data_IF_273008938124
#
_entry.id   IF_273008938124
#
_cell.length_a   1.000
_cell.length_b   1.000
_cell.length_c   1.000
_cell.angle_alpha   90.00
_cell.angle_beta   90.00
_cell.angle_gamma   90.00
#
_symmetry.space_group_name_H-M   'P 1'
#
loop_
_entity.id
_entity.type
_entity.pdbx_description
1 polymer ?
#
# COMPACT_ATOMS: atom_id res chain seq x y z
N UNK A 1 20.52 14.10 -55.16
CA UNK A 1 19.26 13.53 -55.20
C UNK A 1 19.15 14.17 -53.75
N UNK A 2 18.10 14.77 -53.55
CA UNK A 2 17.57 14.86 -52.21
C UNK A 2 17.66 13.42 -50.67
N UNK A 3 18.43 13.60 -49.90
CA UNK A 3 17.81 12.71 -48.61
C UNK A 3 17.15 13.15 -48.25
N UNK A 4 15.54 12.62 -48.46
CA UNK A 4 14.40 12.91 -47.72
C UNK A 4 14.84 12.03 -46.03
N UNK A 5 14.66 12.75 -45.04
CA UNK A 5 15.27 12.33 -44.07
C UNK A 5 13.76 11.39 -43.64
N UNK A 6 14.02 9.70 -43.47
CA UNK A 6 13.15 8.85 -42.88
C UNK A 6 12.51 9.69 -41.58
N UNK A 7 10.98 9.06 -40.96
CA UNK A 7 10.38 9.73 -39.99
C UNK A 7 9.44 8.56 -39.43
N UNK A 8 9.83 8.36 -38.39
CA UNK A 8 8.93 6.91 -37.72
C UNK A 8 8.39 7.50 -36.55
N UNK A 9 7.20 7.06 -36.25
CA UNK A 9 6.48 7.53 -35.27
C UNK A 9 6.26 6.01 -34.12
N UNK A 10 7.04 6.25 -33.19
CA UNK A 10 6.92 4.83 -32.14
C UNK A 10 5.89 5.20 -31.00
N UNK A 11 5.04 4.07 -30.33
CA UNK A 11 4.81 4.52 -29.47
C UNK A 11 5.47 2.66 -28.41
N UNK A 12 5.77 3.21 -27.04
CA UNK A 12 6.15 2.70 -26.04
C UNK A 12 5.98 2.39 -24.72
N UNK A 13 5.62 1.42 -24.54
CA UNK A 13 5.33 0.55 -22.95
C UNK A 13 5.87 -0.47 -22.50
N UNK A 14 5.33 -0.47 -20.93
CA UNK A 14 6.17 -1.84 -20.37
C UNK A 14 5.14 -2.25 -19.33
N UNK A 15 4.55 -3.79 -18.94
CA UNK A 15 4.13 -3.97 -18.22
C UNK A 15 4.52 -5.18 -17.46
N UNK A 16 3.60 -5.10 -16.09
CA UNK A 16 4.77 -6.32 -15.04
C UNK A 16 3.57 -6.78 -14.49
N UNK A 17 3.54 -7.97 -14.29
CA UNK A 17 2.21 -8.94 -13.64
C UNK A 17 3.18 -9.12 -11.86
N UNK A 18 3.02 -8.44 -10.94
CA UNK A 18 3.72 -8.26 -9.82
C UNK A 18 4.98 -7.51 -9.83
N UNK A 19 5.22 -6.30 -9.23
CA UNK A 19 6.57 -5.77 -9.23
C UNK A 19 6.99 -5.27 -7.77
N UNK A 20 8.43 -6.43 -7.84
CA UNK A 20 8.89 -7.11 -9.19
C UNK A 20 8.27 -8.41 -9.64
N UNK A 21 8.30 -9.24 -10.83
CA UNK A 21 7.64 -9.54 -10.96
C UNK A 21 7.77 -9.94 -12.43
N UNK A 22 6.84 -11.14 -13.47
CA UNK A 22 6.92 -11.47 -14.58
C UNK A 22 6.05 -9.70 -15.44
N UNK A 23 7.82 -9.23 -16.38
CA UNK A 23 7.05 -8.19 -16.80
C UNK A 23 7.47 -8.40 -18.27
N UNK A 24 6.86 -7.46 -19.15
CA UNK A 24 7.16 -7.46 -20.73
C UNK A 24 7.11 -6.02 -21.31
N UNK A 25 7.75 -5.90 -22.35
CA UNK A 25 7.68 -4.61 -23.09
C UNK A 25 7.50 -4.61 -24.53
N UNK A 26 6.84 -3.32 -24.96
CA UNK A 26 5.98 -3.28 -26.19
C UNK A 26 6.45 -2.24 -27.09
N UNK A 27 7.12 -2.31 -28.47
CA UNK A 27 7.16 -1.24 -28.79
C UNK A 27 6.50 -1.40 -30.46
N UNK A 28 5.81 -0.02 -31.18
CA UNK A 28 5.08 -0.37 -32.32
C UNK A 28 5.33 0.87 -32.89
N UNK A 29 5.99 0.61 -34.13
CA UNK A 29 7.00 1.46 -34.99
C UNK A 29 6.04 1.58 -36.17
N UNK A 30 5.63 2.76 -36.66
CA UNK A 30 4.90 3.43 -37.72
C UNK A 30 5.89 3.99 -39.11
N UNK A 31 5.96 4.20 -40.38
CA UNK A 31 6.62 4.77 -41.19
C UNK A 31 5.93 5.58 -41.84
N UNK A 32 6.81 6.74 -42.55
CA UNK A 32 6.16 7.25 -43.89
C UNK A 32 5.08 7.30 -44.77
N UNK A 33 5.52 5.51 -44.90
CA UNK A 33 4.18 5.13 -45.65
C UNK A 33 2.92 4.54 -44.94
N UNK A 34 3.09 4.66 -43.49
CA UNK A 34 1.73 4.48 -42.46
C UNK A 34 1.96 2.76 -42.55
N UNK A 35 3.31 2.18 -42.83
CA UNK A 35 3.46 0.54 -42.64
C UNK A 35 4.25 0.60 -41.15
N UNK A 36 3.49 -0.68 -40.50
CA UNK A 36 3.41 -1.12 -39.15
C UNK A 36 4.80 -2.06 -38.63
N UNK A 37 5.27 -1.98 -38.13
CA UNK A 37 6.04 -2.63 -37.07
C UNK A 37 6.13 -3.31 -35.53
N UNK A 38 6.31 -4.54 -35.05
CA UNK A 38 5.95 -4.57 -34.08
C UNK A 38 6.79 -5.34 -33.23
N UNK A 39 7.08 -4.69 -32.15
CA UNK A 39 8.58 -5.67 -31.55
C UNK A 39 8.07 -5.60 -30.19
N UNK A 40 8.57 -7.21 -29.18
CA UNK A 40 8.34 -7.19 -28.31
C UNK A 40 8.87 -9.08 -27.27
N UNK A 41 9.03 -8.16 -25.99
CA UNK A 41 9.75 -8.96 -25.04
C UNK A 41 9.52 -8.99 -23.65
N UNK A 42 10.10 -9.60 -22.96
CA UNK A 42 9.81 -9.95 -21.47
C UNK A 42 10.99 -10.44 -20.44
N UNK A 43 10.76 -10.48 -19.46
CA UNK A 43 11.46 -10.96 -17.81
C UNK A 43 10.94 -11.60 -17.01
N UNK A 44 11.01 -12.45 -16.63
CA UNK A 44 10.81 -13.34 -15.06
C UNK A 44 10.59 -12.43 -13.97
N UNK A 45 11.68 -11.90 -13.88
CA UNK A 45 11.62 -10.55 -12.57
C UNK A 45 12.60 -10.09 -12.97
N UNK A 46 11.39 -8.66 -13.43
CA UNK A 46 12.02 -7.46 -13.31
C UNK A 46 10.82 -6.53 -13.16
N UNK A 47 11.14 -5.19 -13.23
CA UNK A 47 9.77 -4.08 -12.54
C UNK A 47 8.96 -3.23 -13.88
N UNK A 48 8.05 -2.93 -13.69
CA UNK A 48 7.50 -1.67 -14.66
C UNK A 48 8.57 -0.86 -15.57
N UNK A 49 9.25 0.29 -14.16
CA UNK A 49 9.96 0.97 -15.22
C UNK A 49 11.16 0.52 -15.73
N UNK A 50 11.75 -0.92 -16.09
CA UNK A 50 12.55 -1.78 -16.62
C UNK A 50 12.19 -2.00 -18.05
N UNK A 51 11.00 -2.60 -17.77
CA UNK A 51 9.87 -2.76 -19.50
C UNK A 51 9.81 -1.70 -20.13
N UNK A 52 9.40 -0.47 -19.49
CA UNK A 52 9.47 0.87 -19.25
C UNK A 52 10.67 1.46 -20.76
N UNK A 53 11.25 1.27 -19.48
CA UNK A 53 12.76 1.71 -20.15
C UNK A 53 13.46 1.08 -21.07
N UNK A 54 13.38 -0.57 -21.68
CA UNK A 54 13.48 -1.48 -22.01
C UNK A 54 12.75 -1.00 -23.65
N UNK A 55 11.45 -1.16 -23.45
CA UNK A 55 10.50 -0.78 -24.55
C UNK A 55 11.14 0.97 -25.60
N UNK A 56 11.57 1.67 -25.15
CA UNK A 56 12.10 2.93 -25.47
C UNK A 56 13.39 2.27 -26.00
N UNK A 57 14.15 1.94 -25.50
CA UNK A 57 16.09 1.22 -26.14
C UNK A 57 15.52 0.31 -27.27
N UNK A 58 14.47 -0.58 -27.01
CA UNK A 58 14.80 -1.19 -28.18
C UNK A 58 13.92 -0.87 -29.30
N UNK A 59 12.99 -0.14 -29.31
CA UNK A 59 12.29 0.90 -30.23
C UNK A 59 13.27 1.80 -31.12
N UNK A 60 13.43 2.07 -30.09
CA UNK A 60 15.09 3.38 -30.49
C UNK A 60 15.94 2.74 -31.77
N UNK A 61 16.39 1.16 -31.19
CA UNK A 61 17.46 0.39 -31.60
C UNK A 61 16.85 -0.27 -32.95
N UNK A 62 15.83 -0.64 -32.74
CA UNK A 62 14.87 -1.06 -34.65
C UNK A 62 14.95 0.02 -35.02
N UNK A 63 14.98 1.49 -35.46
CA UNK A 63 14.97 2.52 -35.79
C UNK A 63 15.94 2.80 -36.78
N UNK A 64 16.48 2.93 -37.95
CA UNK A 64 17.48 3.73 -38.72
C UNK A 64 17.94 5.45 -38.11
N UNK A 65 19.68 5.13 -37.72
CA UNK A 65 20.32 5.96 -36.72
C UNK A 65 20.53 7.35 -37.69
N UNK A 66 19.93 7.28 -38.82
CA UNK A 66 19.96 8.38 -39.25
C UNK A 66 18.42 9.07 -39.62
N UNK A 67 17.71 8.37 -39.07
CA UNK A 67 15.99 8.55 -39.16
C UNK A 67 15.65 9.83 -37.82
N UNK A 68 14.78 10.97 -38.09
CA UNK A 68 13.99 11.51 -36.91
C UNK A 68 12.75 10.42 -36.53
N UNK A 69 12.88 10.68 -35.27
CA UNK A 69 12.24 9.94 -34.13
C UNK A 69 11.00 10.53 -33.58
N UNK A 70 9.68 9.68 -33.81
CA UNK A 70 8.72 10.90 -32.55
C UNK A 70 8.13 9.76 -31.64
N UNK A 71 7.83 9.69 -30.40
CA UNK A 71 8.42 8.66 -29.34
C UNK A 71 7.15 9.29 -28.74
N UNK A 72 5.90 7.94 -28.54
CA UNK A 72 4.83 8.25 -27.58
C UNK A 72 5.04 7.16 -26.33
N UNK A 73 5.07 7.54 -25.56
CA UNK A 73 4.87 6.47 -24.09
C UNK A 73 3.64 7.63 -23.07
N UNK A 74 3.14 6.75 -22.16
CA UNK A 74 2.62 7.34 -21.15
C UNK A 74 3.34 7.13 -19.73
N UNK A 75 4.28 6.42 -19.55
CA UNK A 75 5.79 6.49 -18.91
C UNK A 75 6.31 8.04 -18.52
N UNK A 76 5.57 8.77 -17.70
CA UNK A 76 6.60 9.97 -17.12
C UNK A 76 7.63 9.94 -16.96
N UNK A 77 7.92 8.50 -15.89
CA UNK A 77 9.59 8.34 -15.60
C UNK A 77 10.43 8.22 -16.82
N UNK A 78 10.15 7.64 -18.00
CA UNK A 78 10.72 7.72 -19.31
C UNK A 78 10.53 9.06 -19.71
N UNK A 79 10.11 9.63 -19.71
CA UNK A 79 9.50 10.91 -20.26
C UNK A 79 10.70 12.10 -19.69
N UNK A 80 10.37 12.42 -18.24
CA UNK A 80 10.79 13.47 -17.63
C UNK A 80 12.42 13.20 -18.00
N UNK A 81 12.93 11.30 -17.55
CA UNK A 81 14.20 11.16 -17.33
C UNK A 81 14.94 11.33 -18.49
N UNK A 82 14.20 10.92 -19.67
CA UNK A 82 15.11 11.47 -20.78
C UNK A 82 14.98 12.53 -21.06
N UNK A 83 14.43 13.71 -20.93
CA UNK A 83 13.73 15.44 -21.49
C UNK A 83 15.04 16.03 -20.34
N UNK A 84 14.39 15.67 -18.89
CA UNK A 84 14.62 16.97 -17.81
C UNK A 84 15.95 15.97 -16.85
N UNK A 85 16.19 14.94 -16.57
CA UNK A 85 16.99 14.21 -15.25
C UNK A 85 18.26 14.17 -15.79
N UNK A 86 18.38 13.09 -17.11
CA UNK A 86 19.38 12.30 -17.34
C UNK A 86 20.70 13.74 -17.80
N UNK A 87 20.80 14.73 -17.24
CA UNK A 87 22.03 15.77 -17.78
C UNK A 87 22.52 15.71 -16.39
N UNK A 88 21.39 16.04 -15.60
CA UNK A 88 21.96 16.14 -14.01
C UNK A 88 22.67 14.41 -13.63
N UNK A 89 21.99 13.29 -13.61
CA UNK A 89 22.39 12.08 -13.60
C UNK A 89 23.92 12.23 -14.30
N UNK A 90 24.15 12.55 -15.65
CA UNK A 90 25.33 12.17 -16.03
C UNK A 90 26.57 13.11 -15.05
N UNK A 91 25.92 14.50 -14.93
CA UNK A 91 26.66 15.30 -14.28
C UNK A 91 27.34 14.52 -12.58
N UNK A 92 26.71 14.02 -12.20
CA UNK A 92 26.53 13.20 -11.24
C UNK A 92 27.31 11.57 -11.24
N UNK A 93 27.78 11.64 -12.61
CA UNK A 93 28.08 10.36 -12.75
C UNK A 93 27.24 8.79 -12.48
N UNK A 94 25.98 8.77 -12.60
CA UNK A 94 24.74 8.33 -12.42
C UNK A 94 24.91 7.84 -10.85
N UNK A 95 25.41 7.97 -9.81
CA UNK A 95 25.10 8.53 -8.56
C UNK A 95 23.46 8.38 -7.96
N UNK A 96 23.47 7.59 -7.27
CA UNK A 96 22.07 7.15 -6.29
C UNK A 96 20.91 6.91 -7.34
N UNK A 97 21.11 6.84 -8.52
CA UNK A 97 19.88 6.72 -9.69
C UNK A 97 19.43 5.34 -10.03
N UNK A 98 18.25 5.28 -9.88
CA UNK A 98 17.69 4.12 -10.14
C UNK A 98 17.59 3.53 -11.86
N UNK A 99 17.91 2.23 -11.97
CA UNK A 99 17.97 1.16 -12.87
C UNK A 99 19.20 2.03 -13.71
N UNK A 100 20.40 2.18 -13.29
CA UNK A 100 21.31 2.99 -14.28
C UNK A 100 22.35 2.11 -15.45
N UNK A 101 21.73 0.75 -15.40
CA UNK A 101 22.05 0.43 -16.78
C UNK A 101 20.95 -0.18 -17.89
N UNK A 102 19.86 0.65 -17.54
CA UNK A 102 19.30 0.53 -18.48
C UNK A 102 19.25 2.31 -19.15
N UNK A 103 19.29 3.08 -18.38
CA UNK A 103 19.64 4.61 -18.62
C UNK A 103 20.75 5.34 -19.40
N UNK A 104 21.96 4.47 -19.07
CA UNK A 104 23.43 4.79 -19.54
C UNK A 104 22.80 4.11 -21.25
N UNK A 105 22.30 2.71 -21.35
CA UNK A 105 21.53 1.65 -22.90
C UNK A 105 21.00 3.23 -23.84
N UNK A 106 19.92 3.71 -22.55
CA UNK A 106 18.91 4.62 -23.41
C UNK A 106 19.95 5.77 -23.85
N UNK A 107 20.71 6.93 -23.09
CA UNK A 107 21.32 7.60 -23.30
C UNK A 107 22.52 7.25 -24.51
N UNK A 108 22.73 6.27 -24.82
CA UNK A 108 23.42 5.74 -26.02
C UNK A 108 22.72 5.47 -27.28
N UNK A 109 21.83 5.39 -26.79
CA UNK A 109 20.37 4.92 -27.67
C UNK A 109 20.04 5.73 -28.39
N UNK A 110 20.16 7.11 -27.87
CA UNK A 110 19.56 8.27 -28.21
C UNK A 110 20.41 8.84 -28.83
N UNK A 111 21.80 8.95 -28.97
CA UNK A 111 23.30 10.19 -29.31
C UNK A 111 23.14 10.00 -30.25
N UNK A 112 23.04 11.52 -30.79
CA UNK A 112 23.60 11.64 -32.15
C UNK A 112 22.11 11.33 -32.80
N UNK A 113 20.71 11.00 -32.56
CA UNK A 113 19.37 10.91 -33.52
C UNK A 113 19.44 12.45 -32.66
N UNK A 114 17.84 12.47 -34.07
CA UNK A 114 16.93 13.46 -33.77
C UNK A 114 15.61 12.72 -33.56
N UNK A 115 15.50 13.27 -31.90
CA UNK A 115 14.20 12.47 -31.51
C UNK A 115 13.32 13.58 -30.45
N UNK A 116 12.28 13.40 -31.06
CA UNK A 116 10.66 14.54 -30.43
C UNK A 116 10.50 13.14 -29.26
N UNK A 117 10.20 13.62 -28.26
CA UNK A 117 9.18 12.68 -27.21
C UNK A 117 8.04 13.47 -26.32
N UNK A 118 6.61 12.53 -26.49
CA UNK A 118 5.57 12.80 -26.36
C UNK A 118 5.21 12.64 -25.52
N UNK A 119 4.38 12.80 -23.98
CA UNK A 119 3.51 11.99 -22.84
C UNK A 119 2.25 12.16 -23.52
N UNK A 120 1.46 10.71 -23.49
CA UNK A 120 0.24 10.35 -23.43
C UNK A 120 -0.50 9.81 -22.44
N UNK A 121 -1.45 9.57 -22.37
CA UNK A 121 -2.54 9.26 -21.35
C UNK A 121 -2.48 8.02 -21.64
N UNK A 122 -2.11 7.04 -20.65
CA UNK A 122 -2.23 5.08 -20.68
C UNK A 122 -3.91 4.91 -20.93
N UNK A 123 -4.41 4.12 -21.57
CA UNK A 123 -6.16 3.41 -21.75
C UNK A 123 -6.67 4.66 -22.03
N UNK A 124 -6.72 5.46 -22.71
CA UNK A 124 -7.27 6.97 -23.47
C UNK A 124 -7.75 7.16 -24.41
N UNK A 125 -8.10 5.86 -25.13
CA UNK A 125 -8.23 5.73 -26.67
C UNK A 125 -7.17 5.90 -28.03
N UNK A 126 -6.06 5.98 -27.38
CA UNK A 126 -4.99 5.90 -27.91
C UNK A 126 -4.81 4.61 -29.23
N UNK A 127 -4.94 4.03 -30.51
CA UNK A 127 -4.88 3.31 -30.97
C UNK A 127 -3.36 2.81 -31.19
N UNK A 128 -2.50 3.65 -31.26
CA UNK A 128 -1.38 3.30 -30.65
C UNK A 128 -0.42 2.93 -29.57
N UNK A 129 -0.91 3.43 -28.29
CA UNK A 129 -0.48 3.44 -27.41
C UNK A 129 -0.86 1.86 -26.41
N UNK A 130 -2.32 2.15 -26.87
CA UNK A 130 -3.01 0.75 -26.69
C UNK A 130 -2.41 -0.84 -27.50
N UNK A 131 -2.13 -0.56 -28.66
CA UNK A 131 -1.15 -1.83 -29.59
C UNK A 131 0.26 -1.67 -28.76
N UNK A 132 1.14 -1.22 -27.65
CA UNK A 132 1.99 -1.16 -27.18
C UNK A 132 1.69 -1.74 -25.66
N UNK A 133 0.73 -1.42 -24.94
CA UNK A 133 0.13 -2.20 -24.36
C UNK A 133 -0.07 -3.52 -24.23
N UNK A 134 -0.67 -4.00 -25.54
CA UNK A 134 -1.06 -5.11 -26.15
C UNK A 134 0.46 -5.67 -26.01
N UNK A 135 1.16 -5.46 -26.92
CA UNK A 135 2.48 -5.59 -27.59
C UNK A 135 3.16 -6.13 -25.47
N UNK A 136 3.44 -5.33 -24.94
CA UNK A 136 3.78 -5.82 -23.62
C UNK A 136 3.00 -7.18 -22.71
N UNK A 137 1.93 -6.64 -22.88
CA UNK A 137 1.31 -7.88 -22.76
C UNK A 137 1.71 -9.19 -23.05
N UNK A 138 1.54 -9.16 -24.12
CA UNK A 138 2.03 -10.17 -25.16
C UNK A 138 3.98 -10.55 -24.41
N UNK A 139 4.42 -10.22 -24.53
CA UNK A 139 5.94 -9.78 -23.98
C UNK A 139 5.35 -10.53 -22.35
N UNK A 140 5.39 -10.42 -21.56
CA UNK A 140 5.02 -11.28 -20.51
C UNK A 140 4.72 -12.73 -20.71
N UNK A 141 3.13 -12.60 -21.32
CA UNK A 141 2.47 -14.00 -21.81
C UNK A 141 4.02 -15.15 -22.47
N UNK A 142 4.38 -14.43 -23.39
CA UNK A 142 5.45 -15.29 -23.78
C UNK A 142 6.41 -15.96 -23.24
N UNK A 143 6.97 -15.35 -22.40
CA UNK A 143 8.35 -15.63 -21.02
C UNK A 143 7.24 -16.60 -20.32
N UNK A 144 5.77 -16.64 -20.01
CA UNK A 144 5.63 -17.14 -18.95
C UNK A 144 5.08 -18.37 -19.23
N UNK A 145 4.91 -18.65 -21.06
CA UNK A 145 4.43 -19.80 -21.84
C UNK A 145 5.97 -21.00 -22.08
N UNK A 146 6.84 -20.35 -22.49
CA UNK A 146 8.46 -20.45 -22.52
C UNK A 146 8.84 -21.39 -21.12
N UNK A 147 8.32 -20.82 -19.94
CA UNK A 147 8.72 -21.49 -18.70
C UNK A 147 8.06 -23.15 -18.54
N UNK A 148 6.86 -22.67 -19.14
CA UNK A 148 6.21 -24.23 -19.48
C UNK A 148 6.60 -25.27 -20.63
N UNK A 149 7.58 -24.62 -21.23
CA UNK A 149 8.18 -25.88 -22.55
C UNK A 149 9.47 -26.37 -22.04
N UNK A 150 10.30 -26.15 -21.20
CA UNK A 150 11.18 -25.75 -21.09
C UNK A 150 11.39 -27.21 -19.45
N UNK A 151 10.29 -27.94 -19.43
CA UNK A 151 10.10 -29.06 -18.80
C UNK A 151 9.93 -30.38 -19.16
N UNK A 152 10.67 -31.37 -18.49
CA UNK A 152 10.58 -32.38 -19.27
C UNK A 152 9.59 -33.51 -19.45
N UNK A 153 9.30 -34.17 -20.73
CA UNK A 153 8.09 -35.09 -21.28
C UNK A 153 8.32 -36.40 -20.93
N UNK A 154 7.84 -36.61 -19.99
CA UNK A 154 7.55 -38.51 -19.53
C UNK A 154 6.39 -39.23 -20.23
N UNK A 155 6.58 -39.80 -21.51
CA UNK A 155 5.62 -40.89 -21.75
C UNK A 155 3.82 -41.35 -22.09
N UNK A 156 3.42 -40.52 -22.67
CA UNK A 156 2.37 -41.18 -23.35
C UNK A 156 1.40 -42.46 -22.68
N UNK A 157 -0.02 -42.56 -22.95
CA UNK A 157 -0.70 -43.43 -23.58
C UNK A 157 -1.36 -43.84 -21.79
N UNK A 158 -2.33 -43.26 -21.62
CA UNK A 158 -3.71 -44.48 -21.75
C UNK A 158 -4.92 -43.56 -21.91
N UNK A 159 -5.90 -43.97 -22.71
CA UNK A 159 -7.36 -43.41 -23.04
C UNK A 159 -8.28 -42.58 -22.74
N UNK A 160 -8.14 -41.52 -22.34
CA UNK A 160 -9.26 -40.68 -21.44
C UNK A 160 -10.72 -40.86 -21.62
N UNK A 161 -11.63 -41.35 -20.75
CA UNK A 161 -12.93 -41.46 -21.06
C UNK A 161 -13.71 -39.81 -20.92
N UNK A 162 -13.03 -39.02 -20.70
CA UNK A 162 -13.48 -37.34 -20.22
C UNK A 162 -14.29 -36.89 -21.48
N UNK A 163 -14.30 -37.40 -22.90
CA UNK A 163 -14.24 -36.75 -23.73
C UNK A 163 -15.62 -37.22 -24.41
N UNK A 164 -16.82 -37.73 -24.09
CA UNK A 164 -17.77 -38.63 -24.68
C UNK A 164 -18.86 -37.97 -23.43
N UNK A 165 -18.67 -37.15 -22.79
CA UNK A 165 -20.25 -36.87 -21.98
C UNK A 165 -21.75 -35.95 -22.74
N UNK A 166 -22.65 -36.38 -23.14
CA UNK A 166 -23.49 -35.70 -24.06
C UNK A 166 -24.41 -34.83 -23.16
N UNK A 167 -24.16 -34.06 -21.68
CA UNK A 167 -24.65 -32.97 -21.12
C UNK A 167 -23.66 -32.01 -20.46
N UNK A 168 -23.41 -31.70 -21.45
CA UNK A 168 -22.38 -30.55 -21.88
C UNK A 168 -22.53 -29.03 -20.46
N UNK A 169 -22.23 -28.79 -19.59
CA UNK A 169 -21.83 -28.11 -18.69
C UNK A 169 -20.49 -28.72 -17.94
N UNK A 170 -19.94 -27.20 -17.70
CA UNK A 170 -18.79 -27.07 -17.06
C UNK A 170 -18.11 -25.65 -16.83
N UNK A 171 -18.34 -25.62 -15.74
CA UNK A 171 -17.55 -24.49 -14.41
C UNK A 171 -17.11 -25.19 -13.57
N UNK A 172 -16.14 -25.35 -12.88
CA UNK A 172 -15.47 -24.22 -12.53
C UNK A 172 -14.08 -25.19 -11.68
N UNK A 173 -12.85 -24.22 -11.05
CA UNK A 173 -12.32 -24.47 -10.23
C UNK A 173 -11.82 -26.19 -9.62
N UNK A 174 -10.84 -26.22 -8.83
CA UNK A 174 -9.84 -25.85 -7.74
C UNK A 174 -8.11 -26.22 -7.69
N UNK A 175 -7.40 -25.52 -7.00
CA UNK A 175 -6.51 -25.60 -5.96
C UNK A 175 -5.43 -26.51 -5.81
N UNK A 176 -4.15 -26.34 -5.44
CA UNK A 176 -2.82 -26.62 -4.85
C UNK A 176 -2.81 -27.75 -4.50
N UNK A 177 -1.35 -28.69 -4.05
CA UNK A 177 -0.19 -28.01 -3.48
C UNK A 177 1.17 -29.04 -4.09
N UNK A 178 2.46 -28.55 -3.59
CA UNK A 178 3.26 -27.77 -2.30
C UNK A 178 4.62 -27.54 -2.83
N UNK A 179 5.96 -27.84 -1.89
CA UNK A 179 6.46 -28.51 -1.39
C UNK A 179 7.80 -27.89 -0.82
N UNK A 180 8.83 -29.00 0.62
CA UNK A 180 9.89 -28.26 0.89
C UNK A 180 11.25 -27.96 -0.08
N UNK A 181 12.10 -27.08 0.73
CA UNK A 181 13.48 -27.26 1.79
C UNK A 181 13.06 -26.61 2.43
N UNK A 182 14.44 -26.40 3.34
CA UNK A 182 14.93 -25.79 4.51
C UNK A 182 16.37 -24.88 4.74
N UNK A 183 16.67 -23.74 5.10
CA UNK A 183 18.06 -24.09 6.08
C UNK A 183 17.84 -22.38 6.96
N UNK A 184 18.16 -22.26 8.02
CA UNK A 184 18.32 -21.44 9.49
C UNK A 184 19.70 -20.46 10.07
N UNK A 185 19.11 -19.64 9.99
CA UNK A 185 20.85 -19.25 11.15
C UNK A 185 20.42 -18.96 13.08
N UNK A 186 20.89 -20.01 13.23
CA UNK A 186 21.62 -20.15 14.54
C UNK A 186 21.57 -19.23 15.86
N UNK A 187 20.57 -19.10 16.62
CA UNK A 187 20.78 -18.56 18.03
C UNK A 187 22.00 -18.25 18.78
N UNK A 188 22.55 -17.06 19.07
CA UNK A 188 23.61 -17.32 20.46
C UNK A 188 22.89 -16.65 21.74
N UNK A 189 23.14 -17.35 23.00
CA UNK A 189 22.32 -17.16 24.18
C UNK A 189 23.31 -16.59 24.54
N UNK A 190 23.32 -15.91 25.91
CA UNK A 190 23.97 -15.00 26.89
C UNK A 190 22.92 -15.21 28.05
N UNK A 191 23.34 -15.85 29.04
CA UNK A 191 22.59 -15.48 30.77
C UNK A 191 23.48 -14.46 30.94
N UNK A 192 22.49 -13.62 31.78
CA UNK A 192 22.84 -13.01 33.31
C UNK A 192 21.43 -13.00 33.90
N UNK A 193 21.95 -13.54 35.29
CA UNK A 193 21.30 -14.42 36.10
C UNK A 193 19.86 -12.87 36.79
N UNK A 194 18.99 -13.21 37.31
CA UNK A 194 17.89 -12.87 38.30
C UNK A 194 18.50 -12.97 39.85
N UNK A 195 18.86 -11.62 40.65
CA UNK A 195 18.50 -11.71 41.90
C UNK A 195 19.38 -10.89 42.43
N UNK A 196 18.82 -9.58 42.86
CA UNK A 196 18.88 -8.54 44.45
C UNK A 196 17.61 -7.77 44.18
N UNK A 197 17.08 -8.14 45.61
CA UNK A 197 15.71 -7.32 45.87
C UNK A 197 16.24 -6.59 47.08
N UNK A 198 16.51 -5.12 46.35
CA UNK A 198 16.42 -4.12 47.49
C UNK A 198 15.70 -3.45 47.38
N UNK A 199 14.69 -2.66 48.75
CA UNK A 199 13.47 -2.21 48.71
C UNK A 199 14.30 -0.52 48.71
N UNK A 200 13.35 -0.09 47.78
CA UNK A 200 13.05 1.17 47.88
C UNK A 200 11.44 1.96 47.37
N UNK A 201 10.30 1.87 48.60
CA UNK A 201 9.28 2.23 47.98
C UNK A 201 9.09 4.11 48.17
N UNK A 202 8.99 4.19 46.69
CA UNK A 202 8.31 5.95 46.65
C UNK A 202 7.49 5.74 45.23
N UNK A 203 6.09 6.37 45.88
CA UNK A 203 4.98 6.59 44.61
C UNK A 203 5.49 7.26 43.68
N UNK A 204 5.64 6.59 42.04
CA UNK A 204 5.19 7.40 41.18
C UNK A 204 4.04 7.73 40.14
N UNK A 205 3.06 9.00 40.67
CA UNK A 205 2.44 9.30 40.02
C UNK A 205 2.84 9.52 38.31
N UNK A 206 1.52 9.05 37.99
CA UNK A 206 1.48 9.19 36.35
C UNK A 206 2.20 10.20 35.90
N UNK A 207 3.08 10.54 35.01
CA UNK A 207 3.72 12.09 35.02
C UNK A 207 3.18 12.13 33.55
N UNK A 208 2.19 13.62 34.29
CA UNK A 208 1.79 14.85 33.13
C UNK A 208 3.19 15.33 32.38
N UNK A 209 3.25 14.94 30.99
CA UNK A 209 4.63 15.36 30.28
C UNK A 209 4.19 16.18 29.51
N UNK A 210 3.21 17.75 29.98
CA UNK A 210 2.40 18.53 29.21
C UNK A 210 3.59 18.78 27.99
N UNK A 211 3.08 19.29 26.42
CA UNK A 211 4.12 19.07 25.89
C UNK A 211 4.21 21.25 25.97
N UNK A 212 5.30 20.98 26.43
CA UNK A 212 6.28 22.64 26.36
C UNK A 212 6.38 22.95 25.55
N UNK A 213 6.01 22.97 24.08
CA UNK A 213 6.39 23.83 22.81
C UNK A 213 7.30 25.16 23.31
N UNK A 214 8.16 25.46 22.70
CA UNK A 214 9.19 26.96 22.61
C UNK A 214 7.82 27.90 22.57
N UNK A 215 7.70 28.80 22.58
CA UNK A 215 7.18 29.67 22.22
C UNK A 215 6.53 30.55 20.90
N UNK A 216 8.50 30.57 20.03
CA UNK A 216 8.63 30.89 18.72
C UNK A 216 7.82 29.96 17.90
N UNK A 217 7.80 28.59 18.18
CA UNK A 217 6.89 27.53 17.70
C UNK A 217 5.58 27.16 17.66
N UNK A 218 5.03 27.75 19.20
CA UNK A 218 3.44 27.73 19.13
C UNK A 218 2.63 28.24 18.30
N UNK A 219 2.98 29.39 17.28
CA UNK A 219 2.54 29.92 16.29
C UNK A 219 1.84 28.92 15.50
N UNK A 220 3.16 28.00 14.94
CA UNK A 220 3.36 26.90 13.55
C UNK A 220 3.18 26.10 14.09
N UNK A 221 2.94 25.30 15.21
CA UNK A 221 2.41 23.71 15.72
C UNK A 221 1.10 24.24 16.30
N UNK A 222 0.26 23.35 15.50
CA UNK A 222 -1.24 23.28 16.01
C UNK A 222 -1.08 22.18 17.02
N UNK A 223 -0.86 21.78 17.63
CA UNK A 223 -1.70 20.59 18.94
C UNK A 223 -2.72 21.02 19.60
N UNK A 224 -3.78 20.10 19.51
CA UNK A 224 -5.37 19.99 19.82
C UNK A 224 -4.71 18.97 21.32
N UNK A 225 -5.31 19.33 22.40
CA UNK A 225 -4.66 18.83 23.68
C UNK A 225 -6.35 17.61 23.32
N UNK A 226 -5.50 16.48 23.83
CA UNK A 226 -6.73 15.42 23.89
C UNK A 226 -8.11 15.02 24.68
N UNK A 227 -9.46 16.15 23.93
CA UNK A 227 -10.55 16.04 24.69
C UNK A 227 -11.06 14.49 25.73
N UNK A 228 -11.08 13.46 25.29
CA UNK A 228 -11.29 12.69 26.14
C UNK A 228 -10.34 11.53 26.12
N UNK A 229 -10.19 11.34 27.57
CA UNK A 229 -8.93 10.92 28.13
C UNK A 229 -9.50 9.16 28.03
N UNK A 230 -8.46 8.38 27.35
CA UNK A 230 -9.17 6.79 27.23
C UNK A 230 -7.69 6.21 27.45
N UNK A 231 -7.97 4.53 27.91
CA UNK A 231 -6.81 4.39 28.24
C UNK A 231 -7.07 3.01 27.12
N UNK A 232 -5.97 2.59 25.91
CA UNK A 232 -5.94 1.98 24.97
C UNK A 232 -5.04 2.04 24.31
N UNK A 233 -4.56 1.07 23.08
CA UNK A 233 -3.52 1.22 21.62
C UNK A 233 -4.06 2.73 21.31
N UNK A 234 -2.58 3.51 21.12
CA UNK A 234 -2.81 4.61 20.42
C UNK A 234 -2.46 4.68 18.95
N UNK A 235 -3.56 4.59 18.28
CA UNK A 235 -3.37 5.15 16.54
C UNK A 235 -3.09 6.55 16.53
N UNK A 236 -1.94 6.91 15.47
CA UNK A 236 -2.06 8.02 14.70
C UNK A 236 -2.36 8.42 13.28
N UNK A 237 -3.63 8.51 13.26
CA UNK A 237 -3.55 8.29 11.43
C UNK A 237 -3.10 9.83 11.31
N UNK A 238 -2.18 9.40 9.84
CA UNK A 238 -1.52 10.28 9.67
C UNK A 238 -1.18 10.34 7.91
N UNK A 239 -0.62 11.65 7.40
CA UNK A 239 -0.86 12.11 6.01
C UNK A 239 0.36 12.72 5.94
N UNK A 240 0.88 13.05 4.81
CA UNK A 240 2.19 14.10 4.69
C UNK A 240 2.14 14.72 3.27
N UNK A 241 2.19 16.19 2.77
CA UNK A 241 2.25 16.91 1.45
C UNK A 241 3.92 17.29 1.71
N UNK A 242 4.48 16.92 0.50
CA UNK A 242 5.72 17.02 0.00
C UNK A 242 6.49 17.66 -1.06
N UNK A 243 7.30 18.08 -1.43
CA UNK A 243 7.95 19.06 -2.53
C UNK A 243 7.70 18.09 -3.87
N UNK A 244 7.45 17.50 -3.75
CA UNK A 244 7.86 16.29 -4.88
C UNK A 244 8.22 14.31 -4.44
N UNK A 245 7.93 13.73 -5.49
CA UNK A 245 8.10 12.22 -4.96
C UNK A 245 8.84 11.58 -4.21
N UNK A 246 10.10 11.94 -4.57
CA UNK A 246 11.54 11.34 -4.21
C UNK A 246 12.31 12.08 -3.01
N UNK A 247 12.46 11.57 -2.05
CA UNK A 247 12.89 12.30 -1.01
C UNK A 247 14.71 12.06 -0.94
N UNK A 248 15.07 10.69 -2.23
CA UNK A 248 16.45 10.48 -2.91
C UNK A 248 16.92 11.52 -3.28
N UNK A 249 16.36 12.18 -4.69
CA UNK A 249 16.28 13.32 -5.47
C UNK A 249 16.32 14.77 -4.53
N UNK A 250 16.16 14.53 -3.17
CA UNK A 250 16.33 15.65 -2.38
C UNK A 250 14.95 16.76 -2.37
N UNK A 251 13.19 15.93 -2.88
CA UNK A 251 12.08 16.25 -1.78
C UNK A 251 12.42 16.26 -0.73
N UNK A 252 11.50 17.25 -0.14
CA UNK A 252 11.52 17.57 1.49
C UNK A 252 9.56 17.69 2.13
N UNK A 253 9.54 17.14 2.96
CA UNK A 253 8.19 17.55 3.78
C UNK A 253 7.70 18.99 3.86
N UNK A 254 6.80 19.23 3.65
CA UNK A 254 5.95 20.80 3.42
C UNK A 254 4.85 20.77 4.48
N UNK A 255 4.51 19.91 4.41
CA UNK A 255 3.26 19.62 5.41
C UNK A 255 2.76 18.24 6.31
N UNK A 256 2.82 18.29 7.73
CA UNK A 256 2.02 16.90 8.54
C UNK A 256 0.94 17.32 8.79
N UNK A 257 0.32 16.33 8.79
CA UNK A 257 -0.95 16.16 9.63
C UNK A 257 -0.84 14.70 10.25
N UNK A 258 -1.74 14.96 11.45
CA UNK A 258 -1.80 13.49 11.96
C UNK A 258 -2.69 13.68 13.18
N UNK A 259 -3.73 13.07 13.59
CA UNK A 259 -4.54 12.67 14.35
C UNK A 259 -4.62 11.39 15.05
N UNK A 260 -5.43 11.93 16.35
CA UNK A 260 -5.04 10.48 17.32
C UNK A 260 -6.51 9.65 17.81
N UNK A 261 -6.65 8.53 17.73
CA UNK A 261 -7.56 7.34 17.91
C UNK A 261 -7.19 6.97 18.84
N UNK A 262 -7.68 6.44 19.81
CA UNK A 262 -7.97 5.17 20.66
C UNK A 262 -9.43 4.18 21.17
N UNK A 263 -9.07 2.75 20.95
CA UNK A 263 -10.44 2.46 21.08
C UNK A 263 -11.21 2.51 19.94
N UNK A 264 -11.10 2.76 18.72
CA UNK A 264 -11.66 2.94 17.57
C UNK A 264 -12.61 4.67 17.48
N UNK A 265 -12.38 5.54 18.48
CA UNK A 265 -12.28 6.95 18.92
C UNK A 265 -11.55 8.32 18.33
N UNK A 266 -11.67 8.82 17.94
CA UNK A 266 -11.20 10.16 17.54
C UNK A 266 -11.36 10.75 19.07
N UNK A 267 -9.95 11.31 19.76
CA UNK A 267 -10.17 11.93 21.00
C UNK A 267 -10.12 13.26 20.44
N UNK A 268 -9.93 14.06 19.91
CA UNK A 268 -9.74 15.31 19.08
C UNK A 268 -8.34 15.82 19.27
N UNK A 269 -7.29 15.18 19.51
CA UNK A 269 -5.97 14.82 19.85
C UNK A 269 -5.31 15.50 18.22
N UNK A 270 -4.78 16.40 17.90
CA UNK A 270 -4.32 16.43 16.46
C UNK A 270 -2.90 17.47 16.71
N UNK A 271 -2.04 16.71 15.90
CA UNK A 271 -0.83 18.14 15.40
C UNK A 271 -0.85 18.26 13.83
N UNK A 272 -0.72 19.46 13.39
CA UNK A 272 -0.83 19.96 12.35
C UNK A 272 0.49 20.72 12.22
N UNK A 273 0.98 20.97 11.36
CA UNK A 273 2.46 21.59 11.47
C UNK A 273 2.51 21.80 9.88
N UNK A 274 2.87 23.32 9.16
CA UNK A 274 3.39 23.60 7.95
C UNK A 274 5.36 23.75 8.14
N UNK A 275 5.79 23.49 7.63
CA UNK A 275 7.51 23.11 6.93
C UNK A 275 7.80 23.90 6.43
N UNK A 276 8.80 25.22 6.39
CA UNK A 276 9.77 25.01 5.24
C UNK A 276 10.79 24.05 4.70
N UNK A 277 10.74 23.93 3.18
CA UNK A 277 11.49 22.95 3.03
C UNK A 277 13.22 22.91 2.57
N UNK A 278 12.91 24.56 2.75
CA UNK A 278 14.69 25.43 2.14
C UNK A 278 14.44 25.21 0.48
N UNK A 279 13.46 24.92 0.05
CA UNK A 279 13.54 24.21 -1.84
C UNK A 279 12.56 25.16 -2.36
N UNK A 280 12.43 25.28 -3.45
CA UNK A 280 11.27 25.49 -4.31
C UNK A 280 10.48 24.43 -4.27
N UNK A 281 9.36 24.35 -4.32
CA UNK A 281 8.02 23.58 -3.83
C UNK A 281 7.56 23.16 -5.43
N UNK A 282 8.19 24.29 -6.64
CA UNK A 282 7.47 23.75 -7.67
C UNK A 282 6.29 22.98 -7.64
N UNK A 283 6.11 22.32 -9.21
CA UNK A 283 4.87 21.74 -9.88
C UNK A 283 3.37 21.17 -8.51
N UNK A 284 4.22 20.53 -7.66
CA UNK A 284 3.53 19.99 -6.34
C UNK A 284 2.66 21.01 -6.17
N UNK A 285 2.65 22.49 -5.98
CA UNK A 285 1.86 23.39 -5.41
C UNK A 285 0.64 23.22 -6.12
N UNK A 286 0.48 22.89 -7.41
CA UNK A 286 -0.89 22.81 -8.20
C UNK A 286 -1.82 21.33 -7.75
N UNK A 287 -1.34 20.79 -6.31
CA UNK A 287 -2.03 19.41 -5.99
C UNK A 287 -2.47 20.07 -4.72
N UNK A 288 -1.80 20.71 -3.44
CA UNK A 288 -1.92 21.20 -2.01
C UNK A 288 -2.28 22.21 -1.69
N UNK A 289 -1.46 23.29 -3.33
CA UNK A 289 -1.81 24.81 -2.62
C UNK A 289 -1.26 25.51 -1.92
N UNK A 290 -0.10 24.89 -1.48
CA UNK A 290 0.95 25.57 -0.64
C UNK A 290 2.10 26.20 -1.37
N UNK A 291 2.12 27.69 -1.09
CA UNK A 291 3.35 28.36 -2.25
C UNK A 291 4.40 28.71 -1.36
N UNK A 292 5.45 28.72 -2.09
CA UNK A 292 6.66 29.07 -1.69
C UNK A 292 6.81 30.22 -0.81
N UNK A 293 5.95 31.35 -1.42
CA UNK A 293 5.52 32.98 -0.26
C UNK A 293 5.11 31.98 1.22
N UNK A 294 3.99 31.17 1.00
CA UNK A 294 3.22 31.01 2.37
C UNK A 294 4.15 29.79 3.28
N UNK A 295 5.41 28.92 2.76
CA UNK A 295 6.40 27.93 3.16
C UNK A 295 7.46 29.46 3.79
N UNK A 296 8.12 29.93 3.18
CA UNK A 296 8.66 30.57 3.45
C UNK A 296 9.21 31.55 4.81
N UNK A 297 8.15 31.39 5.74
CA UNK A 297 7.78 31.81 6.96
C UNK A 297 7.84 30.37 8.07
N UNK A 298 7.72 29.50 7.79
CA UNK A 298 7.38 28.59 8.49
C UNK A 298 8.69 27.74 9.07
N UNK A 299 8.55 27.10 10.36
CA UNK A 299 9.84 26.62 10.90
C UNK A 299 10.13 25.54 9.90
N UNK A 300 11.74 25.29 9.96
CA UNK A 300 12.29 23.69 9.11
C UNK A 300 12.25 22.89 10.08
N UNK A 301 12.44 21.08 9.17
CA UNK A 301 11.95 20.51 9.78
C UNK A 301 13.08 20.04 11.03
N UNK A 302 14.29 20.63 10.94
CA UNK A 302 14.83 20.50 12.45
C UNK A 302 14.86 21.20 13.82
N UNK A 303 13.27 22.05 13.30
CA UNK A 303 13.26 22.65 14.72
C UNK A 303 11.98 22.06 15.00
N UNK A 304 11.31 21.23 14.38
CA UNK A 304 9.92 20.56 14.84
C UNK A 304 10.09 19.58 15.21
N UNK A 305 11.40 18.62 14.86
CA UNK A 305 11.62 16.91 14.80
C UNK A 305 11.54 16.78 15.99
N UNK A 306 12.19 17.36 17.14
CA UNK A 306 11.59 16.76 18.52
C UNK A 306 10.52 16.84 18.85
N UNK A 307 9.54 17.75 18.66
CA UNK A 307 8.36 17.72 19.04
C UNK A 307 7.56 16.60 18.15
N UNK A 308 7.75 16.66 17.15
CA UNK A 308 7.11 15.72 15.92
C UNK A 308 7.71 13.98 16.52
N UNK A 309 9.09 13.77 16.73
CA UNK A 309 9.06 12.59 17.13
C UNK A 309 8.45 11.89 18.64
N UNK A 310 8.62 12.69 19.44
CA UNK A 310 8.11 12.47 20.41
C UNK A 310 6.62 12.61 20.92
N UNK A 311 5.89 13.08 19.77
CA UNK A 311 4.43 13.03 19.51
C UNK A 311 4.42 11.58 19.09
N UNK A 312 5.17 10.92 18.00
CA UNK A 312 4.76 9.86 16.91
C UNK A 312 5.21 8.70 17.22
N UNK A 313 6.14 8.61 18.81
CA UNK A 313 6.68 7.52 19.29
C UNK A 313 5.93 6.73 19.86
N UNK A 314 5.76 5.50 20.27
CA UNK A 314 5.12 4.46 21.06
C UNK A 314 3.67 4.37 20.47
N UNK A 315 3.15 5.39 19.40
CA UNK A 315 1.81 4.62 18.66
C UNK A 315 2.25 3.73 17.37
N UNK A 316 0.66 3.02 16.69
CA UNK A 316 1.07 2.90 15.78
C UNK A 316 0.26 3.63 14.58
N UNK A 317 1.24 3.84 13.44
CA UNK A 317 1.29 5.11 12.62
C UNK A 317 0.14 4.27 11.29
N UNK A 318 -0.92 4.93 10.86
CA UNK A 318 -1.73 4.34 10.16
C UNK A 318 -2.01 5.06 8.80
N UNK A 319 -1.44 5.12 7.52
CA UNK A 319 -0.98 5.68 6.69
C UNK A 319 -1.44 5.30 5.27
N UNK A 320 -1.60 6.20 4.33
CA UNK A 320 -2.35 5.33 3.11
C UNK A 320 -0.98 5.66 1.82
N UNK A 321 -1.07 4.30 1.68
CA UNK A 321 0.76 3.84 0.79
C UNK A 321 1.53 4.27 1.85
N UNK A 322 1.84 4.26 3.13
CA UNK A 322 2.26 4.34 4.58
C UNK A 322 4.18 3.79 3.94
N UNK A 323 4.52 3.43 3.09
CA UNK A 323 5.59 3.63 2.90
C UNK A 323 6.15 4.79 2.11
N UNK A 324 5.50 5.55 1.63
CA UNK A 324 5.50 6.71 1.12
C UNK A 324 6.06 7.89 2.29
N UNK A 325 5.06 8.16 3.14
CA UNK A 325 5.00 8.90 4.54
C UNK A 325 6.33 8.54 5.44
N UNK A 326 7.01 7.06 5.59
CA UNK A 326 7.45 6.41 6.44
C UNK A 326 9.10 6.64 6.02
N UNK A 327 9.11 6.83 4.57
CA UNK A 327 9.99 6.87 3.72
C UNK A 327 10.89 8.53 4.25
N UNK A 328 9.73 9.26 4.08
CA UNK A 328 10.06 10.38 3.53
C UNK A 328 10.62 11.41 5.35
N UNK A 329 9.42 10.92 6.23
CA UNK A 329 9.87 10.97 7.64
C UNK A 329 11.40 10.22 8.39
N UNK A 330 11.75 9.13 7.59
CA UNK A 330 12.40 9.03 8.32
C UNK A 330 13.90 9.63 7.46
N UNK A 331 14.21 9.82 6.64
CA UNK A 331 15.38 10.53 6.11
C UNK A 331 15.03 11.81 6.33
N UNK A 332 13.88 12.92 7.12
CA UNK A 332 14.24 14.11 7.55
C UNK A 332 14.47 13.73 8.89
N UNK A 333 14.28 12.55 9.73
CA UNK A 333 14.55 12.30 11.47
C UNK A 333 16.21 12.37 11.32
N UNK A 334 16.74 11.42 10.33
CA UNK A 334 18.28 10.91 10.05
C UNK A 334 19.02 12.33 9.36
N UNK A 335 18.24 13.29 8.97
CA UNK A 335 18.60 14.15 8.99
C UNK A 335 18.80 15.13 9.82
N UNK A 336 17.77 15.31 10.86
CA UNK A 336 17.38 16.00 12.47
C UNK A 336 18.46 15.21 13.35
N UNK A 337 19.47 14.00 13.20
CA UNK A 337 19.41 13.65 14.01
C UNK A 337 18.94 12.46 15.07
N UNK A 338 18.18 12.34 14.57
CA UNK A 338 16.85 11.36 15.51
C UNK A 338 17.13 9.80 14.70
N UNK A 339 16.46 8.86 15.58
CA UNK A 339 17.15 7.57 14.60
C UNK A 339 15.48 7.11 13.58
N UNK A 340 15.84 6.18 13.00
CA UNK A 340 14.60 5.65 12.00
C UNK A 340 13.39 5.16 13.04
N UNK A 341 11.52 6.38 12.92
CA UNK A 341 10.62 6.21 13.66
C UNK A 341 10.10 4.73 13.01
N UNK A 342 10.21 3.60 12.40
CA UNK A 342 10.38 2.52 12.45
C UNK A 342 11.16 1.51 13.17
N UNK A 343 11.51 2.31 14.18
CA UNK A 343 12.10 1.72 15.29
C UNK A 343 11.15 1.48 16.67
N UNK A 344 10.34 2.56 16.66
CA UNK A 344 9.81 3.19 17.56
C UNK A 344 8.30 3.15 17.76
N UNK A 345 7.79 2.78 16.39
CA UNK A 345 6.24 2.86 16.22
C UNK A 345 5.75 1.76 15.17
N UNK A 346 4.51 1.30 15.70
CA UNK A 346 3.86 0.44 14.66
C UNK A 346 3.45 1.29 13.50
N UNK A 347 3.38 0.09 11.59
CA UNK A 347 3.17 0.88 11.23
C UNK A 347 2.20 0.05 10.01
N UNK A 348 0.73 0.10 10.16
CA UNK A 348 -0.27 -0.28 9.25
C UNK A 348 -0.68 0.46 8.11
N UNK A 349 -0.18 0.24 6.59
CA UNK A 349 -0.56 0.76 5.29
C UNK A 349 -1.85 0.22 5.39
N UNK A 350 -2.70 1.29 5.07
CA UNK A 350 -4.65 1.31 4.64
C UNK A 350 -4.50 0.89 3.26
N UNK A 351 -3.77 1.03 2.17
CA UNK A 351 -3.38 0.48 0.96
C UNK A 351 -3.58 -0.28 0.52
N UNK A 352 -2.50 -1.38 1.59
CA UNK A 352 -2.46 -2.59 1.74
C UNK A 352 -4.03 -3.34 2.01
N UNK A 353 -4.28 -2.95 3.32
CA UNK A 353 -5.79 -3.18 3.62
C UNK A 353 -6.87 -2.87 3.01
N UNK A 354 -6.88 -2.03 2.27
CA UNK A 354 -8.06 -1.74 1.21
C UNK A 354 -7.37 -2.99 -0.05
N UNK A 355 -6.93 -3.30 -0.65
CA UNK A 355 -6.27 -3.92 -1.32
C UNK A 355 -6.58 -5.84 -0.84
N UNK A 356 -6.77 -5.83 -0.36
CA UNK A 356 -7.07 -7.26 0.87
C UNK A 356 -8.95 -7.40 0.71
N UNK A 357 -8.87 -6.00 1.06
CA UNK A 357 -10.95 -5.87 1.11
C UNK A 357 -11.34 -5.59 -0.11
N UNK A 358 -10.57 -5.03 -1.40
CA UNK A 358 -11.42 -5.08 -2.26
C UNK A 358 -10.74 -5.60 -3.93
N UNK A 359 -10.10 -6.75 -3.76
CA UNK A 359 -8.74 -7.41 -4.88
C UNK A 359 -9.75 -6.50 -6.60
N UNK A 360 -8.40 -6.48 -7.12
CA UNK A 360 -9.08 -6.05 -8.36
C UNK A 360 -9.31 -4.58 -8.74
N UNK A 361 -9.71 -3.96 -7.89
CA UNK A 361 -10.62 -2.70 -7.49
C UNK A 361 -9.77 -1.11 -7.62
N UNK A 362 -10.33 -0.54 -7.91
CA UNK A 362 -9.27 1.24 -7.15
C UNK A 362 -9.33 1.51 -6.31
N UNK A 363 -8.88 1.33 -5.08
CA UNK A 363 -8.41 1.66 -4.09
C UNK A 363 -7.84 3.05 -3.62
N UNK A 364 -7.26 3.88 -4.35
CA UNK A 364 -6.80 5.06 -4.23
C UNK A 364 -8.25 6.27 -2.87
N UNK A 365 -7.23 6.75 -1.76
CA UNK A 365 -8.70 7.73 -0.74
C UNK A 365 -9.56 7.73 -1.30
N UNK A 366 -9.67 8.85 -2.94
CA UNK A 366 -11.18 9.25 -3.28
C UNK A 366 -11.96 7.92 -3.81
N UNK A 367 -11.23 6.52 -3.99
CA UNK A 367 -12.09 5.81 -4.58
C UNK A 367 -12.75 5.26 -2.76
N UNK A 368 -12.15 5.13 -2.05
CA UNK A 368 -12.61 4.67 -0.63
C UNK A 368 -13.78 5.54 -0.16
N UNK A 369 -13.40 6.96 -0.05
CA UNK A 369 -14.45 7.86 0.17
C UNK A 369 -15.54 7.54 -0.42
N UNK A 370 -15.40 7.55 -1.98
CA UNK A 370 -16.34 7.15 -2.54
C UNK A 370 -17.78 5.83 -2.51
N UNK A 371 -16.54 4.78 -2.32
CA UNK A 371 -16.85 3.34 -2.07
C UNK A 371 -17.80 3.17 -0.32
N UNK A 372 -17.42 4.05 0.28
CA UNK A 372 -17.78 3.93 1.52
C UNK A 372 -18.70 5.01 2.19
N UNK A 373 -19.11 6.02 1.51
CA UNK A 373 -20.41 6.78 1.00
C UNK A 373 -19.70 8.12 1.70
N UNK A 374 -18.54 8.35 2.74
CA UNK A 374 -18.12 9.28 3.54
C UNK A 374 -18.72 10.57 2.97
N UNK A 375 -19.01 11.34 4.18
CA UNK A 375 -19.57 13.07 3.58
C UNK A 375 -18.24 13.77 2.65
N UNK A 376 -18.33 13.99 1.62
CA UNK A 376 -18.00 14.90 0.78
C UNK A 376 -17.32 16.04 1.62
N UNK A 377 -16.48 16.44 1.78
CA UNK A 377 -15.17 17.85 2.35
C UNK A 377 -14.89 18.43 1.53
N UNK A 378 -14.90 19.85 1.57
CA UNK A 378 -14.15 20.43 0.17
C UNK A 378 -12.20 20.49 0.10
N UNK A 379 -11.90 19.44 -1.03
CA UNK A 379 -11.17 18.85 -1.20
C UNK A 379 -10.29 19.98 -2.00
N UNK A 380 -10.63 21.04 -2.70
CA UNK A 380 -10.50 21.91 -3.70
C UNK A 380 -8.11 21.83 -3.63
N UNK A 381 -7.99 21.74 -2.73
CA UNK A 381 -7.10 21.23 -2.55
C UNK A 381 -6.54 20.05 -1.77
N UNK A 382 -5.26 19.78 -1.77
CA UNK A 382 -4.99 18.36 -0.51
C UNK A 382 -4.30 18.94 0.36
N UNK A 383 -4.27 17.99 1.33
CA UNK A 383 -3.62 18.92 2.89
C UNK A 383 -3.52 17.54 4.21
N UNK A 384 -2.45 17.70 4.43
CA UNK A 384 -2.54 16.41 5.44
C UNK A 384 -3.02 16.35 6.44
N UNK A 385 -3.36 17.60 7.14
CA UNK A 385 -4.81 17.35 7.89
C UNK A 385 -6.41 16.39 7.78
N UNK A 386 -6.78 17.18 6.87
CA UNK A 386 -7.80 17.14 6.00
C UNK A 386 -7.54 15.63 5.58
N UNK A 387 -6.87 15.65 4.66
CA UNK A 387 -7.07 14.00 4.43
C UNK A 387 -6.34 12.58 5.11
N UNK A 388 -5.68 13.14 6.42
CA UNK A 388 -5.83 12.64 7.39
C UNK A 388 -6.91 12.01 8.46
N UNK A 389 -8.17 13.33 8.34
CA UNK A 389 -9.45 13.30 8.80
C UNK A 389 -10.23 11.86 7.89
N UNK A 390 -10.38 12.51 6.61
CA UNK A 390 -10.91 11.74 5.95
C UNK A 390 -10.49 10.16 5.77
N UNK A 391 -9.12 9.93 6.25
CA UNK A 391 -8.48 8.58 6.57
C UNK A 391 -8.68 8.15 7.85
N UNK A 392 -8.89 8.68 8.49
CA UNK A 392 -9.67 8.29 9.95
C UNK A 392 -11.31 7.45 9.91
N UNK A 393 -12.00 8.35 8.30
CA UNK A 393 -13.60 7.66 8.44
C UNK A 393 -13.58 6.40 7.35
N UNK A 394 -12.59 6.50 6.49
CA UNK A 394 -12.18 5.58 5.52
C UNK A 394 -11.50 4.35 6.46
N UNK A 395 -10.61 4.58 7.85
CA UNK A 395 -10.18 3.71 8.59
C UNK A 395 -11.31 2.62 9.45
N UNK A 396 -12.25 3.36 9.94
CA UNK A 396 -12.87 3.14 10.67
C UNK A 396 -13.93 2.41 9.79
N UNK A 397 -14.31 2.65 8.75
CA UNK A 397 -15.42 1.77 7.58
C UNK A 397 -14.90 0.79 7.07
N UNK A 398 -13.63 1.18 7.04
CA UNK A 398 -12.80 -0.47 6.28
C UNK A 398 -12.86 -1.57 7.49
N UNK A 399 -12.53 -1.10 8.69
CA UNK A 399 -11.97 -1.93 10.27
C UNK A 399 -13.40 -2.43 11.04
N UNK A 400 -14.72 -1.19 10.96
CA UNK A 400 -15.21 -1.38 11.37
C UNK A 400 -16.58 -2.12 10.77
N UNK A 401 -16.51 -3.19 10.63
CA UNK A 401 -17.89 -4.02 10.37
C UNK A 401 -18.58 -4.26 11.14
N UNK A 402 -19.89 -4.44 10.53
CA UNK A 402 -20.66 -5.41 11.06
C UNK A 402 -20.22 -6.34 11.22
N UNK A 403 -21.39 -6.87 12.71
CA UNK A 403 -20.99 -8.23 13.38
C UNK A 403 -21.80 -9.34 12.54
N UNK A 404 -20.46 -9.96 11.41
CA UNK A 404 -21.41 -11.05 11.06
C UNK A 404 -21.92 -11.69 11.49
N UNK A 405 -23.43 -11.31 11.60
CA UNK A 405 -24.21 -12.97 12.01
C UNK A 405 -23.90 -13.76 11.01
N UNK A 406 -22.79 -14.45 11.03
CA UNK A 406 -22.22 -15.94 10.57
C UNK A 406 -24.00 -16.88 10.46
N UNK A 407 -24.76 -16.76 9.68
CA UNK A 407 -25.80 -17.42 9.55
C UNK A 407 -25.96 -18.40 8.35
N UNK A 408 -25.70 -17.80 7.65
CA UNK A 408 -25.19 -18.71 5.81
C UNK A 408 -23.63 -18.25 5.36
N UNK A 409 -22.50 -18.91 6.23
CA UNK A 409 -21.41 -19.78 5.74
C UNK A 409 -21.11 -20.73 6.28
N UNK A 410 -21.80 -21.53 6.43
CA UNK A 410 -20.93 -23.02 7.07
C UNK A 410 -21.59 -23.74 5.71
N UNK A 411 -20.98 -23.56 4.72
CA UNK A 411 -20.89 -24.13 3.31
C UNK A 411 -19.34 -24.27 2.88
N UNK A 412 -18.33 -24.52 3.15
CA UNK A 412 -17.40 -24.66 2.19
C UNK A 412 -15.87 -25.48 3.16
N UNK A 413 -15.61 -24.84 4.52
CA UNK A 413 -14.21 -25.23 4.69
C UNK A 413 -14.75 -26.27 5.93
N UNK A 414 -14.89 -27.55 5.32
CA UNK A 414 -14.47 -28.50 6.69
C UNK A 414 -13.57 -29.79 6.58
N UNK A 415 -12.66 -29.79 5.77
CA UNK A 415 -11.83 -30.61 5.54
C UNK A 415 -9.91 -30.05 5.71
N UNK A 416 -10.09 -29.07 6.27
CA UNK A 416 -8.60 -28.67 6.71
C UNK A 416 -8.37 -27.64 8.02
N UNK A 417 -9.10 -28.18 8.59
CA UNK A 417 -8.82 -27.62 10.66
C UNK A 417 -8.64 -29.00 11.25
N UNK A 418 -7.78 -29.48 11.23
CA UNK A 418 -7.25 -30.84 12.41
C UNK A 418 -5.64 -30.57 11.99
N UNK A 419 -5.50 -30.85 13.57
CA UNK A 419 -4.04 -30.41 14.24
C UNK A 419 -3.94 -28.88 14.66
N UNK A 420 -3.26 -28.35 15.70
CA UNK A 420 -3.03 -27.20 16.66
C UNK A 420 -3.44 -26.42 16.50
N UNK A 421 -4.52 -26.07 16.79
CA UNK A 421 -5.17 -25.47 18.20
C UNK A 421 -5.31 -25.79 19.39
N UNK A 422 -4.13 -25.50 20.03
CA UNK A 422 -3.97 -25.47 21.46
C UNK A 422 -4.85 -24.76 21.85
N UNK A 423 -6.07 -25.04 22.14
CA UNK A 423 -7.04 -24.32 23.28
C UNK A 423 -6.00 -24.45 24.51
N UNK A 424 -5.63 -23.13 24.89
CA UNK A 424 -4.85 -22.94 26.37
C UNK A 424 -6.09 -22.60 27.30
N UNK A 425 -6.75 -23.38 27.75
CA UNK A 425 -7.48 -23.59 28.51
C UNK A 425 -7.30 -23.96 29.98
N UNK A 426 -6.50 -22.70 30.13
CA UNK A 426 -6.88 -22.36 31.66
C UNK A 426 -7.69 -22.18 31.93
N UNK A 427 -8.24 -22.98 33.66
CA UNK A 427 -9.33 -23.26 34.46
C UNK A 427 -9.36 -21.82 35.07
N UNK A 428 -10.30 -20.58 34.48
CA UNK A 428 -10.37 -19.34 35.25
C UNK A 428 -11.63 -19.53 36.15
N UNK A 429 -11.17 -20.01 37.59
CA UNK A 429 -12.65 -20.44 38.35
C UNK A 429 -13.31 -18.85 38.42
N UNK A 430 -14.26 -18.80 37.95
CA UNK A 430 -15.25 -17.83 37.40
C UNK A 430 -16.53 -17.70 38.61
N UNK A 431 -17.25 -17.12 39.39
CA UNK A 431 -18.05 -17.60 39.95
C UNK A 431 -19.59 -17.84 39.79
N UNK A 432 -19.45 -18.93 39.46
CA UNK A 432 -21.46 -19.67 39.21
C UNK A 432 -22.34 -19.32 39.78
N UNK A 433 -22.86 -18.01 40.08
CA UNK A 433 -23.75 -17.42 40.15
C UNK A 433 -24.66 -18.34 40.20
N UNK A 434 -25.53 -19.02 40.90
CA UNK A 434 -27.02 -19.72 41.36
C UNK A 434 -28.49 -18.83 41.61
N UNK A 435 -29.37 -19.04 41.10
CA UNK A 435 -30.61 -18.65 41.11
C UNK A 435 -30.80 -18.78 42.64
N UNK A 436 -31.67 -17.98 43.32
CA UNK A 436 -32.00 -17.94 44.35
C UNK A 436 -33.24 -18.98 44.66
N UNK A 437 -33.87 -19.39 45.60
CA UNK A 437 -35.18 -19.81 46.06
C UNK A 437 -36.16 -19.15 45.50
N UNK A 438 -36.40 -17.97 45.34
CA UNK A 438 -37.33 -17.38 44.87
C UNK A 438 -37.87 -17.41 43.83
N UNK A 439 -36.73 -17.32 43.40
CA UNK A 439 -36.53 -16.86 41.86
C UNK A 439 -36.84 -18.29 40.73
N UNK A 440 -35.86 -19.39 41.36
CA UNK A 440 -36.70 -20.89 41.37
C UNK A 440 -37.99 -21.22 41.53
N UNK A 441 -38.73 -20.95 42.75
CA UNK A 441 -39.99 -21.10 42.93
C UNK A 441 -41.37 -20.32 41.46
N UNK A 442 -40.47 -18.82 41.35
CA UNK A 442 -41.47 -18.17 40.52
C UNK A 442 -41.34 -18.37 39.22
N UNK A 443 -40.04 -19.69 38.39
CA UNK A 443 -39.87 -20.15 37.93
C UNK A 443 -40.76 -21.73 37.88
N UNK A 444 -41.11 -22.11 38.87
CA UNK A 444 -42.21 -23.32 39.09
C UNK A 444 -43.19 -22.54 38.95
N UNK A 445 -43.46 -21.67 39.11
CA UNK A 445 -45.22 -21.75 39.30
C UNK A 445 -45.22 -20.85 37.97
N UNK A 446 -44.28 -20.14 37.08
CA UNK A 446 -44.75 -19.89 35.58
C UNK A 446 -44.77 -21.21 35.11
N UNK A 447 -43.82 -22.40 35.00
CA UNK A 447 -43.90 -23.45 34.49
C UNK A 447 -45.31 -24.13 34.69
N UNK A 448 -45.93 -24.29 35.60
CA UNK A 448 -47.50 -25.05 36.02
C UNK A 448 -48.55 -24.19 35.45
N UNK A 449 -48.29 -22.89 35.41
CA UNK A 449 -49.91 -21.92 34.48
C UNK A 449 -49.18 -21.97 32.85
N UNK A 450 -48.38 -22.21 32.95
CA UNK A 450 -47.69 -22.45 31.32
C UNK A 450 -48.56 -23.59 30.52
N UNK A 451 -48.24 -24.59 31.56
CA UNK A 451 -49.11 -25.83 31.58
C UNK A 451 -50.33 -26.03 31.42
N UNK A 452 -50.88 -25.66 32.06
CA UNK A 452 -52.71 -25.40 32.65
C UNK A 452 -52.90 -24.46 31.19
N UNK A 453 -52.44 -23.43 31.07
CA UNK A 453 -52.90 -22.82 29.61
C UNK A 453 -52.66 -23.48 27.74
N UNK A 454 -51.87 -24.28 27.93
CA UNK A 454 -51.43 -24.63 27.05
C UNK A 454 -51.41 -26.16 26.46
N UNK A 455 -51.85 -27.07 27.91
CA UNK A 455 -52.54 -28.79 28.21
C UNK A 455 -51.58 -29.38 27.24
N UNK A 456 -50.38 -29.21 27.83
CA UNK A 456 -49.06 -29.58 27.51
C UNK A 456 -47.95 -29.40 28.33
N UNK A 457 -46.89 -30.54 28.89
CA UNK A 457 -45.64 -30.31 29.49
C UNK A 457 -44.65 -28.96 28.40
N UNK A 458 -43.66 -28.13 29.22
CA UNK A 458 -42.88 -27.49 28.27
C UNK A 458 -41.11 -28.75 28.05
N UNK A 459 -40.97 -28.24 27.47
CA UNK A 459 -39.30 -28.90 27.18
C UNK A 459 -38.39 -28.96 28.33
N UNK A 460 -38.71 -27.97 29.22
CA UNK A 460 -37.91 -27.49 30.56
C UNK A 460 -38.19 -29.08 31.85
N UNK A 461 -39.68 -29.30 31.76
CA UNK A 461 -40.25 -30.52 32.23
C UNK A 461 -40.09 -31.69 31.68
N UNK A 462 -39.45 -32.00 30.52
CA UNK A 462 -39.78 -33.32 29.40
C UNK A 462 -37.94 -33.73 29.90
N UNK A 463 -37.22 -33.01 29.80
CA UNK A 463 -35.64 -32.41 30.36
C UNK A 463 -35.01 -33.03 31.18
N UNK A 464 -35.95 -32.82 32.67
CA UNK A 464 -35.53 -32.55 33.77
C UNK A 464 -35.10 -34.23 34.27
N UNK A 465 -34.36 -34.42 34.88
CA UNK A 465 -33.27 -35.73 35.66
C UNK A 465 -34.19 -36.03 37.25
N UNK A 466 -34.71 -37.61 37.23
CA UNK A 466 -35.58 -37.57 38.53
C UNK A 466 -34.28 -37.73 39.55
#
# INVERSE_FOLDING_TARGET
MSNSTQSFTLYVDGACRGNPGIGGWGAFIIDQQKKTQEYHGGELNTTNNRMELTAAIEGILACPVAAQLTIYTDSIYVKRGITEWITGWKAKNWKDVKNPDLWKKLDQACTGRNIEWHWVKGHAGNEGNERADQLANLGADSVTKKKLTDLPESTKNEKDWLLDDPFGLDEDLVAEADDLNTEEPMMIATHIDETTIISSSQDKTLNEQTHTIPAELAEFIKITDTTQHQHGERLLILDTETTGFYYQDGDRIIEVGAIEMINRRLTGSSIHIYINPEKEVGESENIHGLSDDFLSDKPKFQQIAAILFDYLKGAEIVAHNATFDMNFLNAEFERAGFGSLSTVCGVTDTLLLAKRKHPGQKNSLDALVRRYEIPARDRTFHGALLDAEILADVYLAMTGGQVSLDIDNSAHNQQQIQLNSQQNSQPISTPVIKPREEELAAHQAWMAQYREKNDQPSLFEENSPA
#
